data_IF_157626657904
#
_entry.id   IF_157626657904
#
_cell.length_a   1.000
_cell.length_b   1.000
_cell.length_c   1.000
_cell.angle_alpha   90.00
_cell.angle_beta   90.00
_cell.angle_gamma   90.00
#
_symmetry.space_group_name_H-M   'P 1'
#
loop_
_entity.id
_entity.type
_entity.pdbx_description
1 polymer ?
#
# COMPACT_ATOMS: atom_id res chain seq x y z
N UNK A 1 -2.38 -6.91 4.93
CA UNK A 1 -2.89 -7.25 6.11
C UNK A 1 -3.42 -5.94 7.05
N UNK A 2 -2.58 -5.05 7.02
CA UNK A 2 -2.93 -3.92 7.87
C UNK A 2 -4.37 -3.15 7.97
N UNK A 3 -4.91 -2.87 6.78
CA UNK A 3 -5.85 -2.58 6.31
C UNK A 3 -7.21 -3.23 6.87
N UNK A 4 -6.84 -4.63 6.66
CA UNK A 4 -7.91 -5.35 7.36
C UNK A 4 -8.06 -5.73 9.03
N UNK A 5 -7.08 -5.33 9.35
CA UNK A 5 -6.75 -5.09 11.14
C UNK A 5 -7.65 -3.50 11.35
N UNK A 6 -7.06 -2.59 10.58
CA UNK A 6 -7.77 -1.05 10.96
C UNK A 6 -9.25 -1.40 10.58
N UNK A 7 -9.90 -1.88 9.42
CA UNK A 7 -11.28 -2.16 9.32
C UNK A 7 -12.01 -3.05 10.46
N UNK A 8 -11.32 -4.52 11.29
CA UNK A 8 -12.17 -5.44 11.71
C UNK A 8 -11.71 -5.34 12.92
N UNK A 9 -10.61 -5.01 13.18
CA UNK A 9 -10.30 -5.01 14.73
C UNK A 9 -10.39 -3.47 16.07
N UNK A 10 -10.36 -1.98 14.64
CA UNK A 10 -10.33 -0.98 15.21
C UNK A 10 -11.98 -0.07 14.65
N UNK A 11 -12.12 -0.93 13.92
CA UNK A 11 -13.53 0.19 12.74
C UNK A 11 -12.89 1.41 12.33
N UNK A 12 -12.13 1.13 11.68
CA UNK A 12 -11.50 2.48 10.93
C UNK A 12 -11.33 2.12 9.31
N UNK A 13 -12.44 2.54 9.01
CA UNK A 13 -13.09 2.28 7.55
C UNK A 13 -12.12 2.98 6.82
N UNK A 14 -12.38 4.35 7.32
CA UNK A 14 -11.42 5.21 6.26
C UNK A 14 -10.21 5.50 6.48
N UNK A 15 -9.58 4.92 7.52
CA UNK A 15 -8.24 4.16 7.53
C UNK A 15 -7.42 3.25 6.59
N UNK A 16 -8.00 2.15 6.82
CA UNK A 16 -8.31 0.96 5.50
C UNK A 16 -8.24 1.33 4.21
N UNK A 17 -9.32 1.99 3.98
CA UNK A 17 -9.53 2.57 2.19
C UNK A 17 -8.43 3.42 1.82
N UNK A 18 -7.74 4.38 2.87
CA UNK A 18 -6.33 5.51 2.95
C UNK A 18 -5.68 4.43 2.33
N UNK A 19 -5.07 3.80 3.17
CA UNK A 19 -4.27 2.32 3.05
C UNK A 19 -4.19 2.23 1.69
N UNK A 20 -5.63 1.25 1.51
CA UNK A 20 -5.55 0.02 -0.06
C UNK A 20 -5.47 0.89 -0.84
N UNK A 21 -5.82 2.00 -1.13
CA UNK A 21 -6.16 2.93 -2.12
C UNK A 21 -4.71 3.42 -2.67
N UNK A 22 -3.88 4.18 -1.32
CA UNK A 22 -2.50 4.54 -1.84
C UNK A 22 -1.63 3.12 -1.86
N UNK A 23 -1.86 2.43 -2.24
CA UNK A 23 -1.39 1.10 -2.51
C UNK A 23 -1.53 0.64 -4.13
N UNK A 24 -3.05 0.78 -4.41
CA UNK A 24 -3.37 0.60 -5.36
C UNK A 24 -3.21 1.93 -6.62
N UNK A 25 -2.77 3.16 -6.20
CA UNK A 25 -2.14 4.09 -6.68
C UNK A 25 -0.61 3.73 -6.97
N UNK A 26 0.27 3.19 -6.31
CA UNK A 26 1.70 2.79 -6.24
C UNK A 26 1.72 2.20 -7.28
N UNK A 27 0.68 0.97 -7.45
CA UNK A 27 0.68 0.14 -8.36
C UNK A 27 0.62 0.28 -9.38
N UNK A 28 -0.05 1.54 -9.40
CA UNK A 28 -0.65 1.97 -11.28
C UNK A 28 0.01 2.65 -11.79
N UNK A 29 1.59 3.59 -10.81
CA UNK A 29 1.93 4.53 -11.40
C UNK A 29 3.59 3.34 -11.72
N UNK A 30 3.47 2.50 -11.52
CA UNK A 30 4.40 1.33 -11.81
C UNK A 30 5.25 0.73 -10.40
N UNK A 31 5.27 0.92 -9.47
CA UNK A 31 5.66 0.10 -8.49
C UNK A 31 5.85 -1.19 -8.83
N UNK A 32 7.21 -1.83 -8.79
CA UNK A 32 7.01 -3.01 -8.98
C UNK A 32 8.26 -3.68 -7.73
N UNK A 33 7.63 -4.69 -6.99
CA UNK A 33 9.33 -5.43 -6.56
C UNK A 33 8.89 -6.64 -7.19
N UNK A 34 10.46 -7.63 -6.70
CA UNK A 34 10.90 -8.55 -7.58
C UNK A 34 10.02 -9.55 -7.93
N UNK A 35 8.76 -10.11 -7.36
CA UNK A 35 7.81 -10.78 -7.17
C UNK A 35 6.92 -10.46 -8.15
N UNK A 36 6.92 -9.19 -8.75
CA UNK A 36 6.27 -8.89 -9.45
C UNK A 36 6.75 -8.08 -10.99
N UNK A 37 7.82 -8.45 -10.92
CA UNK A 37 8.83 -8.13 -12.19
C UNK A 37 9.70 -7.32 -12.40
N UNK A 38 9.54 -6.33 -11.19
CA UNK A 38 10.66 -5.26 -10.86
C UNK A 38 11.52 -5.08 -10.66
N UNK A 39 12.24 -3.89 -9.84
CA UNK A 39 13.77 -4.03 -9.03
C UNK A 39 13.00 -3.26 -7.58
N UNK A 40 12.28 -2.72 -7.23
CA UNK A 40 12.10 -1.99 -6.38
C UNK A 40 11.92 -3.00 -5.10
N UNK A 41 12.82 -2.89 -3.86
CA UNK A 41 12.80 -3.11 -2.55
C UNK A 41 12.11 -2.88 -1.46
N UNK A 42 11.91 -3.72 -0.50
CA UNK A 42 11.44 -3.43 0.66
C UNK A 42 10.76 -1.50 1.05
N UNK A 43 12.04 -1.33 1.43
CA UNK A 43 11.81 0.59 1.81
C UNK A 43 11.77 1.51 0.57
N UNK A 44 11.86 0.88 -0.78
CA UNK A 44 11.32 1.93 -1.72
C UNK A 44 9.63 1.93 -2.39
N UNK A 45 9.54 0.43 -1.81
CA UNK A 45 8.03 0.20 -2.16
C UNK A 45 7.25 0.48 -0.99
N UNK A 46 7.50 0.90 0.18
CA UNK A 46 7.20 1.69 1.53
C UNK A 46 6.98 3.40 1.28
N UNK A 47 8.51 3.82 0.64
CA UNK A 47 7.78 5.14 0.30
C UNK A 47 7.48 5.27 -1.15
N UNK A 48 7.16 4.37 -1.82
CA UNK A 48 5.73 4.62 -2.94
C UNK A 48 4.50 4.61 -2.44
N UNK A 49 4.27 3.52 -1.60
CA UNK A 49 3.18 3.62 -0.89
C UNK A 49 2.54 4.83 0.38
N UNK A 50 3.48 5.50 0.80
CA UNK A 50 3.69 6.62 1.57
C UNK A 50 3.30 7.73 1.50
N UNK A 51 3.97 7.90 -0.29
CA UNK A 51 3.78 9.33 -1.45
C UNK A 51 2.36 9.40 -1.70
N UNK A 52 1.46 8.26 -1.45
CA UNK A 52 0.38 8.03 -2.13
C UNK A 52 -0.58 8.20 -1.19
N UNK A 53 -0.29 8.38 0.75
CA UNK A 53 -1.14 8.57 1.17
C UNK A 53 -1.79 9.93 1.27
#
# INVERSE_FOLDING_TARGET
>A
SAALMLRHAFGWETEAVALESAVDRALAEGLRTRDLGGSADTAQATKAVLAQI
#
